data_IF_892641200164
#
_entry.id   IF_892641200164
#
_cell.length_a   1.000
_cell.length_b   1.000
_cell.length_c   1.000
_cell.angle_alpha   90.00
_cell.angle_beta   90.00
_cell.angle_gamma   90.00
#
_symmetry.space_group_name_H-M   'P 1'
#
loop_
_entity.id
_entity.type
_entity.pdbx_description
1 polymer ?
#
# COMPACT_ATOMS: atom_id res chain seq x y z
N UNK A 1 -9.88 24.65 -1.23
CA UNK A 1 -8.62 24.29 -2.42
C UNK A 1 -7.57 25.05 -2.34
N UNK A 2 -6.58 24.70 -1.76
CA UNK A 2 -5.12 25.52 -0.80
C UNK A 2 -5.12 26.03 -2.64
N UNK A 3 -4.88 27.63 -2.48
CA UNK A 3 -4.53 28.40 -3.38
C UNK A 3 -3.35 27.81 -4.25
N UNK A 4 -2.56 27.92 -5.52
CA UNK A 4 -1.67 27.76 -5.95
C UNK A 4 -1.05 26.19 -5.80
N UNK A 5 -1.54 25.65 -5.56
CA UNK A 5 -1.01 23.87 -4.99
C UNK A 5 -0.64 23.51 -6.37
N UNK A 6 -0.62 23.57 -7.50
CA UNK A 6 -0.14 23.49 -8.90
C UNK A 6 0.74 23.88 -9.04
N UNK A 7 1.21 25.43 -8.67
CA UNK A 7 2.63 25.50 -8.61
C UNK A 7 3.44 24.88 -7.88
N UNK A 8 3.20 24.93 -6.09
CA UNK A 8 3.73 24.28 -5.23
C UNK A 8 3.98 22.70 -5.49
N UNK A 9 3.34 22.08 -5.96
CA UNK A 9 3.48 20.58 -6.04
C UNK A 9 4.26 20.56 -7.68
N UNK A 10 4.34 21.22 -8.56
CA UNK A 10 5.14 20.90 -10.32
C UNK A 10 6.23 20.65 -9.77
N UNK A 11 7.64 20.82 -8.94
CA UNK A 11 8.43 20.77 -8.31
C UNK A 11 8.74 18.33 -8.58
N UNK A 12 7.72 18.50 -7.62
CA UNK A 12 7.32 16.88 -6.71
C UNK A 12 6.71 16.19 -8.37
N UNK A 13 6.06 16.38 -8.92
CA UNK A 13 5.39 16.16 -10.00
C UNK A 13 6.01 15.69 -11.21
N UNK A 14 7.19 16.30 -11.58
CA UNK A 14 8.64 16.50 -12.35
C UNK A 14 9.42 15.14 -12.41
N UNK A 15 9.70 14.95 -10.98
CA UNK A 15 9.93 13.74 -10.01
C UNK A 15 9.79 12.50 -10.64
N UNK A 16 8.40 12.74 -10.58
CA UNK A 16 7.82 10.99 -10.68
C UNK A 16 7.38 10.81 -12.03
N UNK A 17 8.34 11.83 -12.77
CA UNK A 17 8.15 11.58 -14.16
C UNK A 17 9.26 10.76 -14.55
N UNK A 18 8.66 9.52 -15.30
CA UNK A 18 10.27 8.46 -15.61
C UNK A 18 11.10 8.59 -17.10
N UNK A 19 11.20 9.83 -17.26
CA UNK A 19 12.02 10.29 -17.74
C UNK A 19 13.89 10.27 -17.70
N UNK A 20 14.23 10.81 -16.37
CA UNK A 20 15.47 10.88 -15.91
C UNK A 20 15.70 10.09 -14.73
N UNK A 21 16.86 9.54 -14.61
CA UNK A 21 17.13 8.36 -13.35
C UNK A 21 16.89 9.80 -12.32
N UNK A 22 16.21 9.44 -11.55
CA UNK A 22 16.00 10.36 -10.18
C UNK A 22 17.51 10.33 -9.04
N UNK A 23 17.37 11.82 -8.95
CA UNK A 23 18.85 11.89 -7.89
C UNK A 23 18.68 12.62 -7.15
N UNK A 24 18.67 12.42 -5.87
CA UNK A 24 18.49 13.62 -4.59
C UNK A 24 19.17 14.29 -4.18
N UNK A 25 19.34 15.57 -4.43
CA UNK A 25 20.01 16.78 -4.15
C UNK A 25 19.83 17.67 -3.35
N UNK A 26 20.41 18.87 -2.58
CA UNK A 26 20.52 19.39 -1.56
C UNK A 26 18.85 20.56 -1.91
N UNK A 27 18.99 20.85 -2.48
CA UNK A 27 17.87 21.34 -3.59
C UNK A 27 16.69 20.89 -3.42
N UNK A 28 16.47 19.69 -3.63
CA UNK A 28 14.81 18.93 -3.63
C UNK A 28 15.10 18.07 -2.00
N UNK A 29 15.70 18.20 -1.30
CA UNK A 29 15.36 18.26 0.37
C UNK A 29 14.53 19.68 0.74
N UNK A 30 15.11 20.41 0.10
CA UNK A 30 14.96 21.97 0.68
C UNK A 30 13.45 21.99 -0.15
N UNK A 31 12.67 21.57 -1.25
CA UNK A 31 12.16 21.51 -1.79
C UNK A 31 10.83 21.15 -1.69
N UNK A 32 11.12 19.44 -0.83
CA UNK A 32 10.53 18.55 -0.20
C UNK A 32 10.12 19.12 1.58
N UNK A 33 11.05 19.55 1.74
CA UNK A 33 10.96 20.10 3.56
C UNK A 33 9.68 21.10 3.07
N UNK A 34 9.78 22.52 2.06
CA UNK A 34 8.78 23.32 2.11
C UNK A 34 7.33 22.93 1.80
N UNK A 35 7.22 21.60 0.84
CA UNK A 35 6.27 21.37 0.46
C UNK A 35 5.33 20.59 2.00
N UNK A 36 6.52 19.46 2.44
CA UNK A 36 5.85 19.10 3.93
C UNK A 36 5.53 20.22 4.82
N UNK A 37 5.92 21.01 4.69
CA UNK A 37 5.27 22.23 5.78
C UNK A 37 4.19 23.17 5.65
N UNK A 38 3.95 23.16 4.34
CA UNK A 38 3.41 23.76 3.32
C UNK A 38 1.65 22.84 3.94
N UNK A 39 1.83 21.70 3.80
CA UNK A 39 0.71 19.97 3.68
C UNK A 39 0.47 20.38 5.67
N UNK A 40 1.62 20.58 6.41
CA UNK A 40 1.20 20.47 7.94
C UNK A 40 1.10 21.68 8.66
N UNK A 41 1.15 22.60 7.81
CA UNK A 41 0.39 24.05 8.63
C UNK A 41 -0.47 24.47 8.00
N UNK A 42 -1.93 24.11 9.03
CA UNK A 42 -3.22 24.60 8.59
C UNK A 42 -2.82 26.00 7.91
N UNK A 43 -3.58 26.29 6.62
CA UNK A 43 -4.08 27.62 6.11
C UNK A 43 -4.59 28.62 6.92
N UNK A 44 -3.41 30.07 7.27
CA UNK A 44 -4.23 30.63 8.07
C UNK A 44 -4.89 31.26 7.26
N UNK A 45 -6.46 31.81 7.49
CA UNK A 45 -7.19 32.54 6.89
C UNK A 45 -7.02 33.63 6.67
N UNK A 46 -6.48 33.85 5.55
CA UNK A 46 -6.55 35.75 5.14
C UNK A 46 -4.95 36.60 5.72
N UNK A 47 -4.18 36.57 5.23
CA UNK A 47 -2.83 37.47 5.45
C UNK A 47 -3.31 38.94 4.96
N UNK A 48 -3.57 39.79 5.95
CA UNK A 48 -4.43 41.19 6.02
C UNK A 48 -3.23 42.13 4.99
N UNK A 49 -4.17 42.32 3.90
CA UNK A 49 -3.35 43.43 2.62
C UNK A 49 -4.76 43.60 1.35
N UNK A 50 -5.41 44.91 2.57
CA UNK A 50 -6.87 45.58 1.40
C UNK A 50 -7.52 44.99 1.16
N UNK A 51 -9.01 45.34 1.91
CA UNK A 51 -10.31 45.39 1.58
C UNK A 51 -11.21 44.07 1.44
N UNK A 52 -11.54 43.70 2.57
CA UNK A 52 -12.67 43.49 3.07
C UNK A 52 -12.78 42.47 4.50
N UNK A 53 -12.69 43.28 5.97
CA UNK A 53 -13.14 42.51 6.83
C UNK A 53 -13.64 41.58 7.10
N UNK A 54 -14.30 40.49 6.42
CA UNK A 54 -15.74 40.07 7.00
C UNK A 54 -15.63 39.63 8.50
N UNK A 55 -16.65 40.34 8.93
CA UNK A 55 -16.55 40.55 10.39
C UNK A 55 -16.72 38.69 10.79
N UNK A 56 -16.31 37.83 12.26
CA UNK A 56 -16.74 37.16 12.61
C UNK A 56 -18.53 36.69 13.12
N UNK A 57 -18.98 37.39 12.92
CA UNK A 57 -20.36 37.64 13.83
C UNK A 57 -20.94 36.09 14.12
N UNK A 58 -20.08 35.80 14.30
CA UNK A 58 -20.62 34.27 14.97
C UNK A 58 -20.26 34.54 16.57
N UNK A 59 -19.37 35.48 17.58
CA UNK A 59 -19.16 35.44 18.43
C UNK A 59 -20.56 36.05 19.64
N UNK A 60 -21.21 36.55 18.49
CA UNK A 60 -22.60 37.08 19.09
C UNK A 60 -24.02 36.69 18.98
N UNK A 61 -24.06 35.88 17.55
CA UNK A 61 -25.56 35.52 16.95
C UNK A 61 -25.11 33.82 17.12
N UNK A 62 -26.38 33.24 17.41
CA UNK A 62 -26.19 31.33 17.06
C UNK A 62 -26.34 31.59 15.66
N UNK A 63 -25.61 30.87 14.86
CA UNK A 63 -25.34 30.21 13.47
C UNK A 63 -26.91 29.33 13.59
N UNK A 64 -27.26 29.94 12.19
CA UNK A 64 -28.38 28.71 11.71
C UNK A 64 -28.39 27.46 12.08
N UNK A 65 -27.09 26.58 11.98
CA UNK A 65 -26.84 25.24 12.85
C UNK A 65 -26.97 25.36 14.04
N UNK A 66 -27.06 26.37 14.80
CA UNK A 66 -27.25 25.96 16.16
C UNK A 66 -28.76 26.42 16.42
N UNK A 67 -29.23 27.39 16.22
CA UNK A 67 -30.43 27.50 16.08
C UNK A 67 -31.74 26.66 15.62
N UNK A 68 -31.05 25.55 14.73
CA UNK A 68 -31.96 24.36 13.71
C UNK A 68 -31.31 23.18 14.58
N UNK A 69 -30.22 22.96 15.64
CA UNK A 69 -29.64 22.07 16.04
C UNK A 69 -31.02 21.55 16.78
N UNK A 70 -31.09 20.07 16.67
CA UNK A 70 -32.11 19.25 17.25
C UNK A 70 -31.05 18.00 17.26
N UNK A 71 -30.68 17.84 18.98
CA UNK A 71 -30.03 16.40 19.07
C UNK A 71 -30.25 15.41 18.80
N UNK A 72 -31.54 14.91 18.60
CA UNK A 72 -32.84 13.76 18.25
C UNK A 72 -32.44 13.48 16.84
N UNK A 73 -32.62 14.58 16.03
CA UNK A 73 -32.33 14.12 14.79
C UNK A 73 -30.89 13.97 14.13
N UNK A 74 -30.43 15.11 15.08
CA UNK A 74 -29.01 14.72 14.54
C UNK A 74 -28.12 12.96 15.20
N UNK A 75 -28.88 12.71 16.65
CA UNK A 75 -28.52 11.13 16.82
C UNK A 75 -28.98 10.35 15.97
N UNK A 76 -30.08 10.46 15.65
CA UNK A 76 -30.86 9.65 14.72
C UNK A 76 -30.26 9.88 13.39
N UNK A 77 -29.64 10.68 12.41
CA UNK A 77 -29.02 10.39 11.68
C UNK A 77 -27.32 9.93 11.61
N UNK A 78 -26.71 10.35 12.68
CA UNK A 78 -25.31 9.75 12.89
C UNK A 78 -25.33 7.57 12.52
N UNK A 79 -26.61 7.53 13.53
CA UNK A 79 -26.81 6.36 13.86
C UNK A 79 -27.45 5.42 12.56
N UNK A 80 -27.75 6.56 11.40
CA UNK A 80 -28.11 6.06 10.51
C UNK A 80 -26.70 5.78 9.35
N UNK A 81 -25.84 6.57 9.71
CA UNK A 81 -24.62 6.90 8.94
C UNK A 81 -23.58 5.76 9.41
N UNK A 82 -23.46 5.52 10.76
CA UNK A 82 -22.62 4.30 11.24
C UNK A 82 -23.07 3.06 10.66
N UNK A 83 -24.76 2.98 10.64
CA UNK A 83 -25.21 1.75 10.12
C UNK A 83 -24.87 1.76 8.46
N UNK A 84 -24.71 2.73 7.77
CA UNK A 84 -24.21 2.50 6.86
C UNK A 84 -23.08 1.86 6.44
N UNK A 85 -22.41 2.82 7.11
CA UNK A 85 -20.71 2.32 7.33
C UNK A 85 -20.39 0.98 7.92
N UNK A 86 -21.03 0.59 8.31
CA UNK A 86 -20.78 -1.11 8.70
C UNK A 86 -21.42 -1.85 8.07
N UNK A 87 -22.23 -1.37 7.02
CA UNK A 87 -23.19 -2.16 6.38
C UNK A 87 -21.79 -2.38 5.05
N UNK A 88 -21.36 -1.21 4.28
CA UNK A 88 -20.06 -1.48 3.56
C UNK A 88 -19.29 -1.84 4.05
N UNK A 89 -18.69 -1.92 4.97
CA UNK A 89 -17.46 -2.96 5.88
C UNK A 89 -17.77 -4.04 6.05
N UNK A 90 -18.58 -4.39 5.97
CA UNK A 90 -19.21 -6.16 6.03
C UNK A 90 -19.19 -6.45 4.24
N UNK A 91 -20.00 -5.93 3.40
CA UNK A 91 -19.52 -5.98 2.53
C UNK A 91 -18.23 -6.12 1.48
N UNK A 92 -17.64 -5.31 1.84
CA UNK A 92 -16.27 -5.34 1.57
C UNK A 92 -15.32 -6.72 2.19
N UNK A 93 -15.59 -6.78 3.15
CA UNK A 93 -14.95 -8.17 3.92
C UNK A 93 -15.02 -9.51 3.49
N UNK A 94 -16.91 -9.64 3.08
CA UNK A 94 -17.74 -10.18 2.23
C UNK A 94 -16.16 -10.64 0.39
N UNK A 95 -16.75 -9.51 -0.32
CA UNK A 95 -15.75 -9.20 -1.28
C UNK A 95 -14.37 -9.49 -1.26
N UNK A 96 -13.47 -9.09 -0.14
CA UNK A 96 -12.10 -9.80 -0.05
C UNK A 96 -12.12 -11.23 0.28
N UNK A 97 -12.74 -11.96 1.14
CA UNK A 97 -12.92 -13.16 1.40
C UNK A 97 -13.11 -14.01 0.06
N UNK A 98 -14.32 -13.50 -0.66
CA UNK A 98 -14.84 -14.29 -1.95
C UNK A 98 -13.26 -13.82 -3.24
N UNK A 99 -12.68 -13.07 -2.99
CA UNK A 99 -11.55 -12.67 -3.79
C UNK A 99 -10.08 -13.55 -3.81
N UNK A 100 -9.77 -13.50 -2.09
CA UNK A 100 -8.79 -14.74 -1.45
C UNK A 100 -9.50 -16.01 -1.63
N UNK A 101 -10.83 -16.79 -1.93
CA UNK A 101 -11.07 -18.13 -2.07
C UNK A 101 -11.03 -18.25 -3.39
N UNK A 102 -11.28 -17.35 -4.44
CA UNK A 102 -10.89 -17.54 -5.88
C UNK A 102 -9.93 -17.30 -6.61
N UNK A 103 -8.94 -16.87 -6.05
CA UNK A 103 -7.56 -17.23 -6.21
C UNK A 103 -7.02 -18.03 -5.35
N UNK A 104 -7.02 -18.80 -4.28
CA UNK A 104 -6.70 -19.71 -3.37
C UNK A 104 -7.25 -20.99 -4.46
N UNK A 105 -8.26 -21.04 -5.03
CA UNK A 105 -8.64 -22.06 -5.84
C UNK A 105 -7.96 -22.28 -7.14
N UNK A 106 -7.80 -20.88 -7.97
CA UNK A 106 -7.19 -20.75 -9.40
C UNK A 106 -5.64 -21.22 -8.86
N UNK A 107 -4.95 -21.63 -7.80
CA UNK A 107 -3.77 -21.52 -7.92
C UNK A 107 -4.16 -23.30 -7.65
N UNK A 108 -4.69 -23.70 -6.65
CA UNK A 108 -4.63 -25.38 -6.29
C UNK A 108 -4.70 -26.24 -7.83
N UNK A 109 -6.12 -25.51 -8.25
CA UNK A 109 -6.10 -26.11 -9.56
C UNK A 109 -4.52 -26.51 -10.43
N UNK A 110 -3.77 -25.17 -10.57
CA UNK A 110 -2.45 -25.53 -11.26
C UNK A 110 -1.47 -26.26 -10.79
N UNK A 111 -1.35 -26.27 -9.16
CA UNK A 111 -0.55 -26.94 -8.40
C UNK A 111 -0.80 -28.92 -8.50
N UNK A 112 -0.36 -29.23 -8.64
CA UNK A 112 -0.52 -30.95 -8.61
C UNK A 112 0.41 -31.30 -7.58
N UNK A 113 0.04 -31.52 -6.47
CA UNK A 113 0.90 -32.25 -5.08
C UNK A 113 1.54 -33.23 -5.51
N UNK A 114 3.04 -32.99 -4.70
CA UNK A 114 3.92 -34.66 -5.35
C UNK A 114 4.51 -35.10 -4.46
N UNK A 115 4.54 -35.76 -4.10
CA UNK A 115 5.22 -36.49 -2.76
C UNK A 115 6.45 -36.93 -3.32
N UNK A 116 7.52 -36.91 -2.60
CA UNK A 116 9.04 -37.82 -2.70
C UNK A 116 8.80 -38.64 -1.94
N UNK A 117 9.96 -39.88 -2.66
CA UNK A 117 10.00 -41.02 -1.61
C UNK A 117 11.62 -40.81 -1.30
N UNK A 118 12.39 -41.50 -0.25
CA UNK A 118 13.84 -41.73 -0.43
C UNK A 118 13.88 -42.38 -1.31
N UNK A 119 15.29 -41.78 -1.84
CA UNK A 119 15.91 -42.10 -3.13
C UNK A 119 15.45 -41.37 -4.33
N UNK A 120 14.60 -40.69 -4.37
CA UNK A 120 14.15 -39.92 -5.43
C UNK A 120 14.89 -38.95 -5.95
N UNK A 121 15.32 -39.03 -7.31
CA UNK A 121 16.06 -37.47 -7.32
C UNK A 121 15.23 -35.92 -7.84
N UNK A 122 15.76 -35.21 -7.10
CA UNK A 122 14.81 -33.66 -7.49
C UNK A 122 15.83 -32.63 -7.50
N UNK A 123 15.72 -31.89 -8.64
CA UNK A 123 16.00 -30.52 -8.73
C UNK A 123 15.47 -28.86 -7.98
N UNK A 124 16.56 -29.23 -7.14
CA UNK A 124 16.70 -27.52 -6.32
C UNK A 124 16.28 -26.59 -7.14
N UNK A 125 15.20 -25.19 -6.77
CA UNK A 125 14.91 -24.38 -7.39
C UNK A 125 16.34 -22.95 -6.37
N UNK A 126 17.24 -22.61 -7.71
CA UNK A 126 18.22 -21.76 -7.15
C UNK A 126 17.56 -20.26 -6.93
N UNK A 127 17.13 -20.27 -5.20
CA UNK A 127 16.65 -19.02 -5.04
C UNK A 127 17.83 -17.98 -5.45
N UNK A 128 16.95 -16.53 -5.91
CA UNK A 128 17.98 -15.36 -5.96
C UNK A 128 19.07 -15.13 -5.50
N UNK A 129 19.32 -14.99 -4.19
CA UNK A 129 20.07 -14.74 -3.05
C UNK A 129 21.28 -15.42 -3.35
N UNK A 130 21.16 -16.62 -4.19
CA UNK A 130 22.20 -18.28 -4.02
C UNK A 130 22.69 -17.71 -5.51
N UNK A 131 22.46 -17.01 -6.20
CA UNK A 131 22.66 -16.73 -7.98
C UNK A 131 24.04 -15.58 -7.60
N UNK A 132 24.70 -15.97 -8.84
CA UNK A 132 26.02 -15.11 -8.31
C UNK A 132 25.39 -13.82 -9.30
N UNK A 133 25.58 -12.38 -8.73
CA UNK A 133 25.25 -11.40 -9.56
C UNK A 133 26.13 -11.24 -11.07
N UNK A 134 27.18 -12.07 -10.87
CA UNK A 134 28.60 -11.82 -12.16
C UNK A 134 27.99 -12.99 -12.81
N UNK A 135 27.24 -13.99 -12.42
CA UNK A 135 26.46 -14.77 -13.74
C UNK A 135 25.23 -14.19 -14.12
N UNK A 136 25.23 -13.78 -15.19
CA UNK A 136 24.70 -13.07 -16.13
C UNK A 136 23.26 -13.79 -16.44
N UNK A 137 21.93 -13.10 -16.85
CA UNK A 137 20.49 -13.70 -16.64
C UNK A 137 20.22 -15.32 -17.39
N UNK A 138 21.24 -15.52 -18.26
CA UNK A 138 21.52 -17.24 -18.59
C UNK A 138 21.71 -18.45 -17.65
N UNK A 139 22.02 -18.14 -16.40
CA UNK A 139 22.40 -19.09 -15.60
C UNK A 139 20.66 -19.78 -14.91
N UNK A 140 20.81 -21.41 -15.02
CA UNK A 140 20.05 -22.11 -14.84
C UNK A 140 19.09 -21.50 -13.38
N UNK A 141 17.82 -22.25 -13.48
CA UNK A 141 17.50 -21.37 -12.22
C UNK A 141 17.16 -22.74 -11.24
N UNK A 142 17.79 -24.20 -12.02
CA UNK A 142 17.47 -24.79 -10.83
C UNK A 142 19.40 -25.59 -10.48
N UNK A 143 19.63 -26.17 -9.46
CA UNK A 143 20.74 -26.50 -8.86
C UNK A 143 20.28 -27.59 -8.40
N UNK A 144 21.48 -28.11 -9.07
CA UNK A 144 21.84 -30.14 -8.87
C UNK A 144 20.64 -30.80 -9.40
N UNK A 145 20.92 -32.80 -9.23
CA UNK A 145 19.70 -33.51 -9.26
C UNK A 145 20.64 -33.77 -7.59
N UNK A 146 19.93 -33.76 -6.74
CA UNK A 146 19.76 -34.34 -5.15
C UNK A 146 18.50 -35.50 -5.32
N UNK A 147 19.36 -36.53 -4.29
CA UNK A 147 18.78 -37.48 -3.62
C UNK A 147 18.29 -37.14 -2.40
N UNK A 148 16.59 -37.65 -2.49
CA UNK A 148 15.88 -36.81 -1.27
C UNK A 148 16.25 -38.69 0.11
N UNK A 149 16.62 -38.37 1.18
CA UNK A 149 17.35 -38.50 1.91
C UNK A 149 15.90 -39.03 2.90
N UNK A 150 15.18 -38.47 3.44
CA UNK A 150 14.07 -38.55 4.05
C UNK A 150 12.61 -37.53 4.22
N UNK A 151 11.44 -37.60 4.32
CA UNK A 151 10.73 -36.83 4.41
C UNK A 151 11.05 -36.04 5.69
N UNK A 152 10.51 -34.52 5.89
CA UNK A 152 10.76 -34.03 7.25
C UNK A 152 9.23 -33.58 7.69
N UNK A 153 8.16 -34.09 7.01
CA UNK A 153 6.70 -33.80 6.95
C UNK A 153 6.48 -32.17 6.63
N UNK A 154 5.31 -31.55 6.13
CA UNK A 154 5.00 -30.33 5.69
C UNK A 154 5.55 -29.93 4.36
N UNK A 155 5.57 -31.04 3.80
CA UNK A 155 6.39 -30.70 2.25
C UNK A 155 7.79 -30.24 2.81
N UNK A 156 8.55 -30.83 3.72
CA UNK A 156 9.86 -30.19 3.69
C UNK A 156 10.66 -31.74 3.46
N UNK A 157 11.57 -31.88 2.84
CA UNK A 157 12.26 -33.03 2.24
C UNK A 157 14.22 -32.65 3.03
N UNK A 158 14.46 -33.39 3.66
CA UNK A 158 16.21 -33.42 3.15
C UNK A 158 16.52 -34.57 2.35
N UNK A 159 17.65 -33.64 1.80
CA UNK A 159 18.71 -33.77 1.10
C UNK A 159 19.97 -33.54 0.30
N UNK A 160 20.87 -34.85 -0.09
CA UNK A 160 22.10 -35.00 -0.26
C UNK A 160 22.05 -34.74 -1.51
N UNK A 161 23.95 -34.57 -1.80
CA UNK A 161 24.79 -34.17 -2.97
C UNK A 161 24.99 -35.77 -3.47
N UNK A 162 24.71 -35.78 -4.68
CA UNK A 162 25.09 -36.82 -5.20
C UNK A 162 26.59 -37.43 -5.43
N UNK A 163 27.37 -35.74 -5.24
CA UNK A 163 29.21 -35.92 -5.15
C UNK A 163 29.78 -36.65 -3.90
N UNK A 164 28.84 -36.72 -2.87
CA UNK A 164 29.76 -37.70 -1.50
C UNK A 164 30.03 -36.03 -0.79
#
# INVERSE_FOLDING_TARGET
>A
FLPRMADKSRPIMTLLKKASKFQWTDEWESTFQEFKTTLATPEKPFSDSHTDAMIPVEVGEPSLRQCLYNEKDNMEALSIDLGLIDEARDQALINMEACRTRLARRFRTKVRPRDFQPGDLVWKVTGEARKDRAQGKLVPNWDGPFRVLHNLNNDAYKLEELSG
#
